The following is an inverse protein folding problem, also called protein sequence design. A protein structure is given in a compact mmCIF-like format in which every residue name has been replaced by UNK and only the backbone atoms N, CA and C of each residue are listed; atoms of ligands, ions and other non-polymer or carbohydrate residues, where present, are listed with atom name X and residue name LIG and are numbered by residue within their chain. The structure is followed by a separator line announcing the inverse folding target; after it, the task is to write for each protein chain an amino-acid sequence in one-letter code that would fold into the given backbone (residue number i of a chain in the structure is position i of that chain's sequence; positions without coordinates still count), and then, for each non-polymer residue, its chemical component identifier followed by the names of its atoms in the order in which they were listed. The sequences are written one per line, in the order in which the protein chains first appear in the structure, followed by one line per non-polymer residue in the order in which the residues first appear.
data_IF_674604582315
#
_entry.id   IF_674604582315
#
_cell.length_a   1.000
_cell.length_b   1.000
_cell.length_c   1.000
_cell.angle_alpha   90.00
_cell.angle_beta   90.00
_cell.angle_gamma   90.00
#
_symmetry.space_group_name_H-M   'P 1'
#
loop_
_entity.id
_entity.type
_entity.pdbx_description
1 polymer ?
#
# COMPACT_ATOMS: atom_id res chain seq x y z
N UNK A 1 3.87 12.60 -1.30
CA UNK A 1 3.12 12.21 -2.51
C UNK A 1 3.98 10.99 -2.51
N UNK A 2 4.12 10.14 -2.20
CA UNK A 2 5.12 8.89 -2.53
C UNK A 2 3.78 8.44 -3.00
N UNK A 3 3.54 8.57 -4.33
CA UNK A 3 2.63 7.43 -4.85
C UNK A 3 3.25 6.02 -4.78
N UNK A 4 2.67 5.16 -4.35
CA UNK A 4 3.21 3.49 -3.87
C UNK A 4 3.53 3.54 -6.13
N UNK A 5 4.92 2.87 -5.83
CA UNK A 5 5.37 2.67 -7.22
C UNK A 5 4.45 0.82 -7.57
N UNK A 6 4.16 1.01 -9.20
CA UNK A 6 3.88 0.03 -9.64
C UNK A 6 4.48 -1.17 -8.93
N UNK A 7 5.22 -1.85 -8.71
CA UNK A 7 6.14 -2.42 -8.14
C UNK A 7 5.71 -2.96 -7.16
N UNK A 8 5.36 -1.97 -6.10
CA UNK A 8 5.12 -1.98 -4.96
C UNK A 8 3.41 -2.25 -5.08
N UNK A 9 2.62 -2.23 -5.37
CA UNK A 9 1.05 -2.20 -6.02
C UNK A 9 1.33 -4.18 -6.40
N UNK A 10 2.61 -4.29 -7.81
CA UNK A 10 2.39 -5.67 -8.24
C UNK A 10 2.59 -6.85 -7.11
N UNK A 11 3.69 -6.30 -6.54
CA UNK A 11 4.04 -7.09 -5.40
C UNK A 11 2.87 -7.40 -3.91
N UNK A 12 2.40 -6.18 -3.87
CA UNK A 12 1.10 -6.54 -2.99
C UNK A 12 0.18 -7.34 -3.39
N UNK A 13 -0.87 -6.50 -4.54
CA UNK A 13 -1.78 -7.68 -5.69
C UNK A 13 -1.56 -9.32 -5.67
N UNK A 14 0.10 -9.61 -6.08
CA UNK A 14 0.04 -11.24 -6.12
C UNK A 14 0.68 -11.52 -5.01
N UNK A 15 1.01 -11.25 -3.80
CA UNK A 15 0.63 -11.94 -2.49
C UNK A 15 -0.62 -12.06 -2.00
N UNK A 16 -1.61 -10.82 -2.17
CA UNK A 16 -2.76 -11.14 -1.71
C UNK A 16 -3.72 -12.03 -2.46
N UNK A 17 -3.49 -12.12 -4.43
CA UNK A 17 -4.07 -13.18 -4.84
C UNK A 17 -3.74 -14.69 -4.64
N UNK A 18 -2.32 -15.07 -4.61
CA UNK A 18 -1.89 -16.32 -3.97
C UNK A 18 -2.13 -16.61 -2.48
N UNK A 19 -2.32 -15.50 -1.75
CA UNK A 19 -2.64 -15.93 -0.40
C UNK A 19 -4.60 -16.27 -0.83
N UNK A 20 -5.49 -16.12 -1.88
CA UNK A 20 -6.67 -16.24 -2.10
C UNK A 20 -6.78 -17.09 -2.62
N UNK A 21 -5.99 -18.15 -3.22
CA UNK A 21 -5.73 -19.33 -3.84
C UNK A 21 -5.75 -19.10 -5.78
N UNK A 22 -4.85 -18.07 -6.03
CA UNK A 22 -4.73 -17.49 -7.21
C UNK A 22 -6.04 -18.10 -7.91
N UNK A 23 -7.38 -17.28 -7.66
CA UNK A 23 -8.33 -17.24 -8.75
C UNK A 23 -8.08 -16.50 -9.96
N UNK A 24 -8.08 -17.08 -11.27
CA UNK A 24 -8.41 -16.87 -12.21
C UNK A 24 -9.39 -15.70 -12.28
N UNK A 25 -9.05 -14.53 -13.06
CA UNK A 25 -9.97 -13.30 -13.15
C UNK A 25 -10.11 -12.59 -12.37
N UNK A 26 -9.53 -12.48 -10.92
CA UNK A 26 -9.73 -11.57 -9.72
C UNK A 26 -8.38 -10.53 -9.70
N UNK A 27 -7.60 -10.63 -10.26
CA UNK A 27 -6.23 -10.11 -10.47
C UNK A 27 -6.30 -8.39 -10.48
N UNK A 28 -7.46 -7.98 -11.52
CA UNK A 28 -7.82 -6.49 -11.24
C UNK A 28 -8.19 -6.00 -9.68
N UNK A 29 -8.94 -6.39 -9.04
CA UNK A 29 -9.39 -6.56 -7.95
C UNK A 29 -8.47 -6.76 -6.63
N UNK A 30 -7.48 -7.32 -6.62
CA UNK A 30 -6.15 -7.54 -5.81
C UNK A 30 -5.37 -6.62 -6.04
N UNK A 31 -5.08 -5.91 -7.68
CA UNK A 31 -4.68 -5.02 -8.10
C UNK A 31 -5.11 -3.53 -7.31
N UNK A 32 -6.32 -3.25 -7.87
CA UNK A 32 -6.84 -2.13 -6.91
C UNK A 32 -7.19 -1.83 -5.59
N UNK A 33 -6.79 -3.10 -5.17
CA UNK A 33 -7.10 -3.41 -3.43
C UNK A 33 -5.75 -3.12 -3.19
N UNK A 34 -4.58 -3.80 -3.73
CA UNK A 34 -3.30 -3.46 -3.54
C UNK A 34 -2.92 -1.87 -3.43
N UNK A 35 -3.08 -1.39 -4.32
CA UNK A 35 -3.31 0.14 -5.14
C UNK A 35 -3.90 1.13 -3.56
N UNK A 36 -4.57 0.66 -2.96
CA UNK A 36 -5.67 1.52 -2.09
C UNK A 36 -5.05 1.33 -0.93
N UNK A 37 -4.48 0.28 -0.27
CA UNK A 37 -3.63 -0.08 1.10
C UNK A 37 -2.14 0.60 0.94
N UNK A 38 -1.82 0.62 -0.07
CA UNK A 38 -0.12 0.83 -0.03
C UNK A 38 -0.33 2.81 -0.62
N UNK A 39 -1.45 3.21 -1.11
CA UNK A 39 -2.11 4.65 -0.73
C UNK A 39 -1.93 5.15 0.62
N UNK A 40 -3.06 4.72 1.46
CA UNK A 40 -3.05 4.53 2.47
C UNK A 40 -1.39 4.44 3.49
N UNK A 41 -0.93 3.56 3.22
CA UNK A 41 0.01 3.15 4.10
C UNK A 41 1.39 4.03 4.05
N UNK A 42 1.27 4.60 2.84
CA UNK A 42 2.33 5.83 2.53
C UNK A 42 2.16 7.13 2.98
N UNK A 43 0.51 7.49 3.18
CA UNK A 43 0.13 8.80 3.52
C UNK A 43 0.21 8.42 5.31
N UNK A 44 0.33 7.24 5.94
CA UNK A 44 0.29 7.05 7.18
C UNK A 44 1.99 6.95 7.86
N UNK A 45 2.82 6.36 6.98
CA UNK A 45 4.10 6.41 6.90
C UNK A 45 4.41 8.10 6.51
N UNK A 46 4.37 8.90 5.89
CA UNK A 46 4.30 10.02 5.93
C UNK A 46 3.90 11.06 6.67
N UNK A 47 2.65 10.91 7.81
CA UNK A 47 2.67 11.30 8.88
C UNK A 47 2.85 11.19 10.17
N UNK A 48 4.07 9.42 10.19
CA UNK A 48 4.76 9.03 11.32
C UNK A 48 6.10 9.32 11.10
N UNK A 49 6.41 9.50 9.89
CA UNK A 49 8.07 10.56 9.91
C UNK A 49 8.17 11.33 10.83
N UNK A 50 6.64 12.37 10.53
CA UNK A 50 6.95 13.69 11.51
C UNK A 50 7.33 13.33 12.64
N UNK A 51 8.49 13.53 13.31
CA UNK A 51 8.63 13.14 14.84
C UNK A 51 7.89 14.40 15.18
N UNK A 52 7.27 13.77 16.75
CA UNK A 52 6.28 14.82 17.29
C UNK A 52 7.48 15.76 17.60
N UNK A 53 7.00 16.73 16.77
CA UNK A 53 7.64 18.40 17.38
C UNK A 53 7.06 18.59 17.88
N UNK A 54 6.91 18.14 19.56
CA UNK A 54 7.16 18.85 20.77
C UNK A 54 8.30 19.67 21.17
N UNK A 55 8.46 20.94 20.43
CA UNK A 55 9.05 22.07 20.86
C UNK A 55 8.39 22.98 21.40
N UNK A 56 8.25 23.72 22.78
CA UNK A 56 8.84 24.50 22.14
C UNK A 56 9.66 24.49 24.76
N UNK A 57 10.68 25.18 24.28
CA UNK A 57 11.28 26.09 25.32
C UNK A 57 10.83 26.11 27.07
#
# INVERSE_FOLDING_TARGET
MADPNDHEIRVRAHRLWEAAGRPEGRDEEFWRRAELELRTEAEQLDKLKEPPNNLPG
#
